data_IF_629904140283
#
_entry.id   IF_629904140283
#
_cell.length_a   1.000
_cell.length_b   1.000
_cell.length_c   1.000
_cell.angle_alpha   90.00
_cell.angle_beta   90.00
_cell.angle_gamma   90.00
#
_symmetry.space_group_name_H-M   'P 1'
#
loop_
_entity.id
_entity.type
_entity.pdbx_description
1 polymer ?
#
# COMPACT_ATOMS: atom_id res chain seq x y z
N UNK A 1 -19.02 -21.66 -13.25
CA UNK A 1 -19.21 -19.88 -13.69
C UNK A 1 -17.61 -19.69 -14.47
N UNK A 2 -17.58 -18.95 -15.00
CA UNK A 2 -16.34 -18.21 -15.13
C UNK A 2 -15.85 -17.33 -14.20
N UNK A 3 -15.05 -17.92 -13.18
CA UNK A 3 -13.99 -16.84 -12.52
C UNK A 3 -13.48 -15.30 -13.06
N UNK A 4 -13.97 -14.36 -12.72
CA UNK A 4 -13.27 -13.28 -13.51
C UNK A 4 -11.21 -13.30 -12.52
N UNK A 5 -10.33 -13.45 -13.25
CA UNK A 5 -8.98 -13.53 -12.54
C UNK A 5 -8.89 -12.62 -12.53
N UNK A 6 -8.34 -12.73 -11.09
CA UNK A 6 -8.03 -11.70 -9.99
C UNK A 6 -6.20 -11.36 -11.01
N UNK A 7 -6.30 -11.15 -12.13
CA UNK A 7 -4.96 -10.66 -12.64
C UNK A 7 -4.38 -8.78 -11.63
N UNK A 8 -3.62 -9.46 -11.05
CA UNK A 8 -2.56 -8.68 -10.30
C UNK A 8 -1.29 -8.01 -11.47
N UNK A 9 -1.55 -7.12 -11.90
CA UNK A 9 -0.78 -6.39 -13.20
C UNK A 9 0.38 -6.09 -12.65
N UNK A 10 1.04 -7.08 -12.55
CA UNK A 10 2.91 -6.84 -12.38
C UNK A 10 3.02 -6.27 -13.62
N UNK A 11 3.51 -5.09 -13.81
CA UNK A 11 4.13 -4.34 -14.74
C UNK A 11 5.70 -4.33 -15.12
N UNK A 12 5.52 -4.24 -16.39
CA UNK A 12 6.84 -4.40 -16.96
C UNK A 12 7.51 -3.43 -17.35
N UNK A 13 8.16 -2.43 -16.01
CA UNK A 13 9.07 -1.26 -15.99
C UNK A 13 10.19 -1.61 -16.41
N UNK A 14 10.92 -1.30 -17.27
CA UNK A 14 12.40 -1.40 -17.62
C UNK A 14 12.73 0.33 -17.50
N UNK A 15 12.78 1.10 -15.82
CA UNK A 15 13.15 2.13 -15.70
C UNK A 15 14.01 1.74 -14.02
N UNK A 16 15.48 2.51 -14.68
CA UNK A 16 16.59 2.28 -13.49
C UNK A 16 16.27 3.55 -12.83
N UNK A 17 15.58 4.12 -11.86
CA UNK A 17 15.39 4.83 -11.16
C UNK A 17 15.01 4.50 -9.14
N UNK A 18 15.40 4.85 -8.74
CA UNK A 18 15.75 5.01 -7.19
C UNK A 18 14.12 5.11 -6.84
N UNK A 19 13.47 5.90 -6.96
CA UNK A 19 12.04 5.66 -5.97
C UNK A 19 11.30 5.13 -6.79
N UNK A 20 11.00 4.61 -7.97
CA UNK A 20 10.44 4.08 -9.04
C UNK A 20 10.53 2.66 -8.30
N UNK A 21 11.52 2.16 -8.22
CA UNK A 21 12.07 0.81 -7.54
C UNK A 21 11.87 0.64 -6.14
N UNK A 22 11.50 2.16 -5.37
CA UNK A 22 10.98 1.72 -3.68
C UNK A 22 9.58 1.73 -3.70
N UNK A 23 8.72 2.10 -4.48
CA UNK A 23 7.26 2.21 -4.38
C UNK A 23 6.59 1.02 -5.13
N UNK A 24 7.90 0.51 -6.40
CA UNK A 24 6.72 -0.16 -7.34
C UNK A 24 7.75 -1.51 -7.45
N UNK A 25 8.81 -1.54 -7.52
CA UNK A 25 9.77 -2.97 -7.90
C UNK A 25 11.06 -2.76 -6.88
N UNK A 26 10.69 -3.38 -5.71
CA UNK A 26 12.20 -3.58 -5.24
C UNK A 26 13.81 -4.20 -5.93
N UNK A 27 14.92 -3.73 -5.18
CA UNK A 27 15.86 -3.76 -6.45
C UNK A 27 16.52 -5.72 -6.02
N UNK A 28 16.63 -6.21 -7.24
CA UNK A 28 18.00 -7.00 -7.67
C UNK A 28 17.90 -8.46 -6.54
N UNK A 29 17.44 -8.27 -5.51
CA UNK A 29 17.83 -9.80 -4.38
C UNK A 29 17.03 -10.07 -3.58
N UNK A 30 15.24 -9.45 -3.92
CA UNK A 30 14.47 -9.94 -3.00
C UNK A 30 13.01 -9.71 -3.94
N UNK A 31 12.15 -10.12 -3.84
CA UNK A 31 10.87 -10.19 -4.55
C UNK A 31 9.98 -9.47 -4.32
N UNK A 32 9.10 -8.29 -4.81
CA UNK A 32 7.87 -7.66 -4.63
C UNK A 32 7.76 -6.74 -3.85
N UNK A 33 6.88 -5.81 -3.90
CA UNK A 33 6.03 -5.23 -2.34
C UNK A 33 5.61 -5.94 -1.64
N UNK A 34 5.53 -6.48 -0.55
CA UNK A 34 4.95 -7.58 0.00
C UNK A 34 3.73 -7.95 -0.06
N UNK A 35 3.24 -7.16 -0.26
CA UNK A 35 1.19 -6.79 -0.40
C UNK A 35 1.15 -7.49 -1.53
N UNK A 36 2.18 -7.77 -2.46
CA UNK A 36 1.74 -8.56 -4.27
C UNK A 36 2.33 -9.61 -4.09
N UNK A 37 3.03 -10.42 -2.85
CA UNK A 37 3.43 -11.90 -2.28
C UNK A 37 2.26 -12.00 -1.75
N UNK A 38 1.32 -11.48 -0.40
CA UNK A 38 0.33 -11.79 0.28
C UNK A 38 -0.90 -12.08 -0.65
N UNK A 39 -0.91 -11.06 -1.79
CA UNK A 39 -2.38 -11.38 -2.62
C UNK A 39 -1.83 -13.04 -2.84
N UNK A 40 -1.04 -13.09 -3.86
CA UNK A 40 -0.67 -14.19 -4.90
C UNK A 40 -0.68 -15.58 -3.72
N UNK A 41 -0.46 -15.56 -2.38
CA UNK A 41 -0.89 -16.45 -1.21
C UNK A 41 -2.20 -16.32 -0.64
N UNK A 42 -2.46 -15.32 -0.75
CA UNK A 42 -3.66 -15.52 -0.07
C UNK A 42 -4.78 -16.34 -1.75
N UNK A 43 -4.60 -16.18 -2.81
CA UNK A 43 -5.45 -16.47 -3.85
C UNK A 43 -5.07 -18.37 -4.29
N UNK A 44 -3.52 -18.64 -3.49
CA UNK A 44 -2.79 -20.24 -3.46
C UNK A 44 -3.71 -20.63 -2.75
N UNK A 45 -4.19 -19.91 -1.39
CA UNK A 45 -4.56 -20.42 0.22
C UNK A 45 -6.30 -20.78 -0.05
N UNK A 46 -7.09 -20.33 -0.98
CA UNK A 46 -8.10 -20.48 -1.54
C UNK A 46 -8.36 -21.94 -1.44
N UNK A 47 -9.78 -22.02 -0.56
CA UNK A 47 -10.08 -23.00 0.10
C UNK A 47 -9.38 -23.73 1.30
N UNK A 48 -8.56 -23.44 1.65
CA UNK A 48 -7.75 -23.19 3.02
C UNK A 48 -8.36 -22.05 3.93
N UNK A 49 -9.66 -21.89 4.31
CA UNK A 49 -9.55 -20.32 5.45
C UNK A 49 -8.86 -20.07 6.40
N UNK A 50 -8.44 -21.29 7.14
CA UNK A 50 -7.27 -20.61 7.82
C UNK A 50 -5.60 -20.17 7.32
N UNK A 51 -5.75 -20.57 6.40
CA UNK A 51 -3.89 -19.97 6.07
C UNK A 51 -4.71 -18.50 4.77
N UNK A 52 -5.66 -19.17 4.00
CA UNK A 52 -6.58 -17.69 3.09
C UNK A 52 -6.50 -16.20 4.26
N UNK A 53 -7.12 -16.60 5.85
CA UNK A 53 -7.46 -15.19 6.70
C UNK A 53 -5.67 -14.99 7.07
N UNK A 54 -4.36 -15.69 7.15
CA UNK A 54 -3.75 -15.10 7.58
C UNK A 54 -2.90 -14.27 6.46
N UNK A 55 -3.09 -14.92 4.81
CA UNK A 55 -2.12 -14.22 4.15
C UNK A 55 -3.49 -12.70 3.56
N UNK A 56 -4.56 -12.83 4.19
CA UNK A 56 -5.25 -11.89 4.14
C UNK A 56 -5.07 -10.84 4.92
N UNK A 57 -5.08 -11.27 5.80
CA UNK A 57 -4.05 -10.39 7.62
C UNK A 57 -2.68 -9.69 7.04
N UNK A 58 -1.78 -10.50 6.60
CA UNK A 58 -0.53 -9.73 5.72
C UNK A 58 -0.98 -8.99 4.69
N UNK A 59 -1.54 -9.19 3.72
CA UNK A 59 -2.32 -8.08 2.96
C UNK A 59 -2.66 -6.66 3.08
N UNK A 60 -3.62 -6.82 3.85
CA UNK A 60 -3.91 -5.47 4.62
C UNK A 60 -2.52 -4.74 5.46
N UNK A 61 -2.05 -5.44 6.43
CA UNK A 61 -1.50 -4.84 7.12
C UNK A 61 0.29 -4.65 6.50
N UNK A 62 0.42 -4.64 5.13
CA UNK A 62 1.63 -4.41 4.20
C UNK A 62 1.02 -3.32 3.52
N UNK A 63 -0.11 -2.79 2.74
CA UNK A 63 -1.05 -2.02 2.64
C UNK A 63 -1.02 -0.90 3.44
N UNK A 64 -1.68 -1.35 4.31
CA UNK A 64 -1.99 -0.02 5.30
C UNK A 64 -0.78 0.86 5.62
N UNK A 65 0.81 0.27 5.65
CA UNK A 65 1.84 1.14 5.59
C UNK A 65 2.10 1.17 4.85
N UNK A 66 1.73 0.90 3.01
CA UNK A 66 2.42 1.18 2.43
C UNK A 66 1.87 2.93 1.92
N UNK A 67 0.51 3.12 2.13
CA UNK A 67 -0.63 3.95 1.75
C UNK A 67 -0.18 5.13 2.71
N UNK A 68 -0.10 5.08 3.43
CA UNK A 68 0.96 6.02 5.18
C UNK A 68 2.46 6.66 4.71
N UNK A 69 3.32 5.53 4.28
CA UNK A 69 4.46 6.08 3.61
C UNK A 69 4.23 6.90 2.26
N UNK A 70 3.32 6.70 1.68
CA UNK A 70 3.33 7.77 0.29
C UNK A 70 2.95 8.86 1.03
N UNK A 71 1.66 8.86 1.55
CA UNK A 71 1.09 10.04 2.32
C UNK A 71 1.95 11.29 3.32
N UNK A 72 3.00 10.71 4.00
CA UNK A 72 3.94 11.03 4.67
C UNK A 72 5.12 11.80 4.01
N UNK A 73 5.78 10.66 2.77
CA UNK A 73 6.84 11.21 2.21
C UNK A 73 7.03 11.58 0.81
N UNK A 74 6.06 10.96 0.05
CA UNK A 74 5.72 11.19 -1.31
C UNK A 74 5.13 12.43 -1.72
N UNK A 75 3.49 12.05 -1.12
CA UNK A 75 3.09 13.49 -1.67
C UNK A 75 3.48 14.87 -1.11
N UNK A 76 4.05 15.02 -0.23
CA UNK A 76 4.93 16.31 0.41
C UNK A 76 5.70 16.87 -0.68
N UNK A 77 6.93 14.91 -0.89
CA UNK A 77 7.66 15.55 -2.29
C UNK A 77 7.14 15.98 -3.58
N UNK A 78 6.03 15.35 -3.85
CA UNK A 78 5.18 15.81 -5.03
C UNK A 78 4.47 17.51 -4.87
N UNK A 79 4.16 17.70 -4.41
CA UNK A 79 3.47 19.12 -3.51
C UNK A 79 5.18 20.24 -3.55
N UNK A 80 6.02 19.45 -2.82
CA UNK A 80 7.46 20.90 -3.29
C UNK A 80 7.98 21.40 -4.02
N UNK A 81 8.00 19.81 -5.05
CA UNK A 81 9.16 19.28 -6.52
C UNK A 81 7.96 19.67 -7.67
N UNK A 82 7.12 19.80 -7.91
CA UNK A 82 6.19 19.84 -8.74
C UNK A 82 4.88 21.09 -8.66
N UNK A 83 5.26 22.00 -7.75
CA UNK A 83 4.19 22.92 -7.29
C UNK A 83 2.26 22.76 -7.05
N UNK A 84 1.84 23.61 -7.92
CA UNK A 84 0.44 23.39 -8.05
C UNK A 84 -0.06 22.18 -8.48
N UNK A 85 1.04 22.01 -9.37
CA UNK A 85 0.62 20.42 -10.46
C UNK A 85 1.15 18.71 -9.44
N UNK A 86 2.11 19.08 -8.54
CA UNK A 86 2.50 18.01 -7.57
C UNK A 86 0.99 18.41 -6.68
N UNK A 87 0.76 18.89 -6.10
CA UNK A 87 -0.78 19.42 -5.18
C UNK A 87 -1.74 18.75 -5.75
N UNK A 88 -2.04 18.77 -6.65
CA UNK A 88 -3.07 18.57 -7.80
C UNK A 88 -3.17 16.46 -7.70
N UNK A 89 -1.83 16.20 -8.25
CA UNK A 89 -1.55 14.77 -8.23
C UNK A 89 -1.59 14.15 -6.57
N UNK A 90 -1.18 15.03 -5.76
CA UNK A 90 -1.16 14.39 -4.12
C UNK A 90 -2.44 14.10 -3.97
N UNK A 91 -3.41 15.58 -3.99
CA UNK A 91 -4.68 15.64 -3.43
C UNK A 91 -6.11 14.51 -4.27
N UNK A 92 -5.23 13.88 -5.68
CA UNK A 92 -5.91 13.20 -6.59
C UNK A 92 -5.72 11.86 -5.77
N UNK A 93 -4.47 11.50 -5.65
CA UNK A 93 -3.98 9.74 -4.71
C UNK A 93 -4.16 9.96 -3.46
N UNK A 94 -4.41 10.78 -2.66
CA UNK A 94 -5.52 10.93 -1.38
C UNK A 94 -6.82 10.57 -1.81
N UNK A 95 -7.52 11.06 -2.32
CA UNK A 95 -8.27 10.57 -2.92
C UNK A 95 -8.99 9.45 -3.11
N UNK A 96 -8.18 8.62 -3.70
CA UNK A 96 -7.81 6.78 -4.24
C UNK A 96 -7.45 6.09 -3.05
N UNK A 97 -6.51 6.77 -2.33
CA UNK A 97 -6.07 5.88 -0.80
C UNK A 97 -7.41 6.43 0.11
N UNK A 98 -8.09 7.03 0.13
CA UNK A 98 -8.84 7.11 1.03
C UNK A 98 -10.27 5.76 0.34
N UNK A 99 -10.28 5.89 -0.55
CA UNK A 99 -11.59 4.41 -0.90
C UNK A 99 -10.83 3.44 -0.55
N UNK A 100 -9.26 3.17 -0.75
CA UNK A 100 -8.75 2.02 -0.65
C UNK A 100 -8.79 1.38 0.77
N UNK A 101 -8.63 2.69 1.75
CA UNK A 101 -8.77 2.51 3.00
C UNK A 101 -9.84 2.29 3.39
N UNK A 102 -10.98 3.07 3.10
CA UNK A 102 -12.50 2.44 3.09
C UNK A 102 -12.08 1.04 3.32
N UNK A 103 -12.18 0.18 1.86
CA UNK A 103 -12.21 -0.77 1.64
C UNK A 103 -11.69 -2.13 2.92
N UNK A 104 -10.15 -1.44 2.77
CA UNK A 104 -9.28 -2.11 3.98
C UNK A 104 -10.09 -2.34 5.32
N UNK A 105 -10.65 -1.38 5.62
CA UNK A 105 -11.00 -0.98 7.15
C UNK A 105 -12.61 -1.99 7.16
N UNK A 106 -13.36 -2.34 6.21
CA UNK A 106 -14.38 -3.13 6.20
C UNK A 106 -13.37 -4.41 5.81
N UNK A 107 -12.69 -4.87 5.38
CA UNK A 107 -12.24 -5.92 5.36
C UNK A 107 -11.54 -6.48 6.47
N UNK A 108 -11.34 -5.46 7.49
CA UNK A 108 -10.55 -5.86 8.51
C UNK A 108 -11.85 -5.84 9.78
N UNK A 109 -12.90 -5.91 9.59
CA UNK A 109 -14.74 -6.31 10.28
C UNK A 109 -14.61 -7.71 9.84
N UNK A 110 -14.54 -8.75 8.66
CA UNK A 110 -14.85 -9.46 8.43
C UNK A 110 -13.69 -10.71 7.93
N UNK A 111 -14.47 -12.23 8.35
CA UNK A 111 -13.56 -13.22 8.32
C UNK A 111 -13.66 -13.20 6.19
N UNK A 112 -12.22 -13.85 5.96
CA UNK A 112 -12.61 -14.79 4.76
C UNK A 112 -13.70 -15.78 4.30
N UNK A 113 -14.07 -15.91 5.16
CA UNK A 113 -15.56 -16.97 4.78
C UNK A 113 -17.08 -15.96 4.78
N UNK A 114 -16.51 -15.04 5.19
CA UNK A 114 -18.03 -14.21 5.19
C UNK A 114 -18.44 -13.66 3.67
N UNK A 115 -19.56 -14.37 3.53
CA UNK A 115 -20.47 -13.87 2.36
C UNK A 115 -19.83 -12.72 1.52
N UNK A 116 -19.66 -11.20 2.20
CA UNK A 116 -19.38 -10.38 1.70
C UNK A 116 -17.74 -10.16 1.35
N UNK A 117 -16.81 -11.13 1.86
CA UNK A 117 -15.51 -10.53 1.65
C UNK A 117 -15.30 -10.60 0.44
N UNK A 118 -15.41 -11.52 -0.27
CA UNK A 118 -14.82 -11.52 -1.38
C UNK A 118 -15.19 -10.19 -2.31
N UNK A 119 -16.81 -9.66 -2.10
CA UNK A 119 -17.01 -8.94 -3.42
C UNK A 119 -16.14 -7.47 -2.53
N UNK A 120 -16.27 -7.26 -1.41
CA UNK A 120 -15.38 -6.22 -0.92
C UNK A 120 -13.85 -6.22 -1.05
N UNK A 121 -12.83 -7.09 -1.35
CA UNK A 121 -11.89 -7.88 -1.61
C UNK A 121 -11.69 -7.21 -3.37
N UNK A 122 -12.30 -7.96 -3.90
CA UNK A 122 -12.46 -7.56 -5.59
C UNK A 122 -12.83 -5.77 -5.86
N UNK A 123 -13.49 -5.35 -4.83
CA UNK A 123 -13.34 -4.07 -5.28
C UNK A 123 -11.93 -3.10 -4.60
N UNK A 124 -11.59 -3.80 -3.46
CA UNK A 124 -10.44 -3.21 -3.16
C UNK A 124 -9.48 -3.58 -3.66
N UNK A 125 -9.18 -5.02 -4.73
CA UNK A 125 -8.17 -4.73 -5.70
C UNK A 125 -8.39 -4.20 -7.18
N UNK A 126 -9.72 -3.78 -7.27
CA UNK A 126 -10.21 -2.94 -8.23
C UNK A 126 -9.32 -1.92 -8.22
N UNK A 127 -9.69 -0.68 -7.23
CA UNK A 127 -9.19 0.73 -6.73
C UNK A 127 -7.62 0.62 -7.01
N UNK A 128 -7.00 -0.79 -6.29
CA UNK A 128 -5.74 -0.65 -6.04
C UNK A 128 -4.37 -1.07 -7.29
N UNK A 129 -5.12 -1.49 -7.77
CA UNK A 129 -5.01 -1.60 -9.75
C UNK A 129 -4.55 -0.75 -10.33
N UNK A 130 -6.06 0.30 -10.48
CA UNK A 130 -6.16 1.90 -11.14
C UNK A 130 -5.48 2.16 -10.08
N UNK A 131 -5.16 2.65 -9.16
CA UNK A 131 -4.17 3.42 -8.24
C UNK A 131 -2.54 2.80 -9.01
N UNK A 132 -2.07 2.22 -8.57
CA UNK A 132 -1.05 1.28 -9.42
C UNK A 132 -0.73 2.13 -10.83
N UNK A 133 -1.69 1.53 -11.32
CA UNK A 133 -1.45 1.84 -12.89
C UNK A 133 -0.64 3.55 -13.05
N UNK A 134 -2.01 4.32 -12.49
CA UNK A 134 -1.51 5.77 -12.52
C UNK A 134 -0.64 6.08 -12.08
N UNK A 135 0.08 5.66 -10.96
CA UNK A 135 1.27 6.41 -9.85
C UNK A 135 2.38 5.90 -10.94
N UNK A 136 2.68 4.39 -11.40
CA UNK A 136 3.60 3.97 -12.21
C UNK A 136 3.59 4.16 -13.80
N UNK A 137 2.48 4.58 -14.91
CA UNK A 137 2.37 5.05 -15.83
C UNK A 137 2.74 6.66 -16.11
N UNK A 138 1.98 7.28 -15.05
CA UNK A 138 2.36 8.64 -14.81
C UNK A 138 3.30 9.28 -14.10
N UNK A 139 2.81 9.31 -12.55
CA UNK A 139 2.89 10.43 -11.72
C UNK A 139 4.45 10.06 -11.43
N UNK A 140 5.21 9.00 -10.85
CA UNK A 140 6.72 8.63 -10.51
C UNK A 140 7.04 9.25 -11.40
N UNK A 141 7.16 8.56 -12.88
CA UNK A 141 7.89 9.14 -13.96
C UNK A 141 7.77 10.34 -14.18
N UNK A 142 7.33 11.05 -13.83
CA UNK A 142 6.67 12.78 -14.09
C UNK A 142 7.71 13.36 -12.85
N UNK A 143 7.72 12.52 -11.93
CA UNK A 143 8.56 13.21 -10.24
C UNK A 143 9.35 12.60 -10.87
N UNK A 144 10.22 11.74 -11.13
CA UNK A 144 11.28 10.98 -11.25
C UNK A 144 12.24 12.32 -12.47
N UNK A 145 11.54 12.80 -13.56
CA UNK A 145 12.38 14.03 -14.31
C UNK A 145 12.54 15.22 -13.57
N UNK A 146 11.44 15.10 -12.36
CA UNK A 146 11.84 16.84 -11.37
C UNK A 146 12.72 16.90 -10.43
N UNK A 147 13.37 15.43 -9.98
CA UNK A 147 13.67 15.30 -8.74
C UNK A 147 15.35 15.45 -9.52
N UNK A 148 16.82 15.54 -8.50
CA UNK A 148 18.35 14.81 -8.92
C UNK A 148 17.67 13.29 -8.56
N UNK A 149 18.69 12.54 -8.54
CA UNK A 149 19.18 10.98 -8.52
C UNK A 149 19.18 10.94 -7.03
N UNK A 150 20.10 11.68 -6.37
CA UNK A 150 20.11 11.99 -5.02
C UNK A 150 19.03 12.32 -4.43
N UNK A 151 18.22 12.92 -4.55
CA UNK A 151 17.14 13.42 -3.98
C UNK A 151 15.98 12.15 -4.03
N UNK A 152 16.14 11.35 -5.32
CA UNK A 152 15.57 10.35 -5.25
C UNK A 152 15.32 9.04 -4.44
N UNK A 153 17.04 8.96 -4.26
CA UNK A 153 17.41 7.67 -3.19
C UNK A 153 17.44 8.37 -2.11
N UNK A 154 17.38 9.39 -1.49
CA UNK A 154 16.75 9.82 -0.20
C UNK A 154 15.19 9.58 0.17
N UNK A 155 14.36 10.32 -0.77
CA UNK A 155 13.11 9.90 -0.54
C UNK A 155 12.52 8.15 -0.24
N UNK A 156 13.38 7.38 -1.26
CA UNK A 156 13.13 6.47 -1.12
C UNK A 156 13.77 5.25 0.50
N UNK A 157 14.64 6.24 0.54
CA UNK A 157 14.61 5.25 2.23
C UNK A 157 14.24 6.25 3.03
N UNK A 158 13.29 7.33 2.76
CA UNK A 158 12.49 7.93 4.41
C UNK A 158 11.06 7.22 4.12
N UNK A 159 10.92 6.58 2.57
CA UNK A 159 9.79 5.64 2.77
C UNK A 159 9.63 4.76 3.19
N UNK A 160 10.60 3.94 2.99
CA UNK A 160 11.26 2.67 3.80
C UNK A 160 11.02 2.31 5.18
N UNK A 161 11.62 3.67 5.37
CA UNK A 161 11.55 4.01 7.29
C UNK A 161 10.60 4.17 7.65
N UNK A 162 9.62 5.04 6.91
CA UNK A 162 8.71 5.46 7.15
C UNK A 162 7.30 4.12 7.48
N UNK A 163 7.82 2.97 7.11
CA UNK A 163 7.13 1.79 7.25
C UNK A 163 7.14 1.09 8.68
N UNK A 164 8.46 1.68 9.45
CA UNK A 164 8.37 0.73 10.72
C UNK A 164 7.46 1.47 11.40
N UNK A 165 7.20 2.29 11.51
CA UNK A 165 6.10 3.10 12.57
C UNK A 165 5.25 3.66 11.95
N UNK A 166 4.66 3.42 10.79
CA UNK A 166 3.22 3.49 10.29
C UNK A 166 2.20 2.65 11.33
N UNK A 167 0.99 3.29 10.86
CA UNK A 167 0.03 1.89 11.92
C UNK A 167 -0.22 1.14 10.44
N UNK A 168 -0.36 -0.48 11.32
CA UNK A 168 -0.64 -1.20 10.09
C UNK A 168 -1.92 -1.64 10.31
N UNK A 169 -3.23 -0.77 10.16
CA UNK A 169 -4.66 -0.78 9.81
C UNK A 169 -4.84 0.57 9.10
N UNK A 170 -5.89 0.92 7.92
CA UNK A 170 -6.13 1.77 7.19
C UNK A 170 -6.20 3.08 7.83
N UNK A 171 -7.27 3.01 9.23
CA UNK A 171 -7.74 4.15 9.80
C UNK A 171 -8.25 5.37 8.65
N UNK A 172 -9.26 5.13 8.20
CA UNK A 172 -9.78 5.66 7.03
C UNK A 172 -10.81 7.58 7.43
N UNK A 173 -10.60 7.28 8.80
CA UNK A 173 -11.08 8.63 9.28
C UNK A 173 -10.12 9.31 10.07
N UNK A 174 -8.90 8.94 9.86
CA UNK A 174 -7.77 9.86 10.28
C UNK A 174 -7.73 10.74 9.38
N UNK A 175 -7.17 11.90 9.11
CA UNK A 175 -7.02 13.05 7.89
C UNK A 175 -5.68 12.45 7.43
N UNK A 176 -5.77 13.09 5.73
CA UNK A 176 -4.77 12.65 5.55
C UNK A 176 -3.94 13.83 4.38
N UNK A 177 -4.61 14.95 5.64
CA UNK A 177 -4.19 16.12 4.63
C UNK A 177 -3.36 17.08 5.39
N UNK A 178 -2.50 17.81 5.09
CA UNK A 178 -1.48 18.78 5.83
C UNK A 178 -2.55 19.58 6.62
N UNK A 179 -2.55 20.28 7.95
CA UNK A 179 -1.23 20.02 8.58
C UNK A 179 -1.24 18.37 9.50
N UNK A 180 -2.35 17.75 9.37
CA UNK A 180 -2.70 17.45 10.76
C UNK A 180 -2.07 15.75 10.95
N UNK A 181 -2.25 15.60 9.26
CA UNK A 181 -1.94 14.12 8.87
C UNK A 181 -0.47 12.90 9.87
N UNK A 182 0.51 13.64 9.62
CA UNK A 182 1.66 13.20 10.53
C UNK A 182 0.99 12.76 12.12
N UNK A 183 0.86 13.49 13.08
CA UNK A 183 0.40 13.48 14.14
C UNK A 183 -1.09 12.60 14.27
N UNK A 184 -1.63 12.41 13.58
CA UNK A 184 -3.15 12.06 13.79
C UNK A 184 -2.60 10.31 13.31
N UNK A 185 -2.20 10.24 12.23
CA UNK A 185 -1.79 8.43 11.75
C UNK A 185 -0.83 7.88 12.98
N UNK A 186 0.24 8.67 13.39
CA UNK A 186 1.12 8.25 14.61
C UNK A 186 0.14 7.48 15.37
N UNK A 187 -0.49 8.32 16.18
CA UNK A 187 -1.52 8.01 17.30
C UNK A 187 -2.26 6.43 17.36
N UNK A 188 -2.37 5.95 16.14
CA UNK A 188 -3.41 4.82 16.05
C UNK A 188 -2.13 3.34 16.42
N UNK A 189 -0.67 3.97 15.58
CA UNK A 189 0.25 2.54 15.45
C UNK A 189 0.66 1.89 16.91
N UNK A 190 0.48 2.31 17.76
CA UNK A 190 0.13 1.50 19.10
C UNK A 190 -0.37 0.51 19.65
N UNK A 191 -2.31 1.14 19.41
CA UNK A 191 -3.65 0.10 19.41
C UNK A 191 -3.11 -0.68 18.05
N UNK A 192 -2.74 -0.67 17.00
CA UNK A 192 -2.75 -1.35 15.96
C UNK A 192 -1.24 -2.86 16.33
N UNK A 193 -0.15 -2.28 16.96
CA UNK A 193 0.45 -3.22 17.58
C UNK A 193 0.05 -4.10 18.27
N UNK A 194 -0.78 -3.76 18.82
CA UNK A 194 -1.34 -5.06 20.65
C UNK A 194 -2.47 -5.94 19.92
N UNK A 195 -3.00 -5.24 18.29
CA UNK A 195 -3.49 -6.11 17.57
C UNK A 195 -3.10 -6.94 17.11
N UNK A 196 -2.16 -6.61 16.46
CA UNK A 196 -1.04 -7.51 15.14
C UNK A 196 -0.75 -8.89 16.43
N UNK A 197 -0.31 -8.48 17.76
CA UNK A 197 -0.12 -10.03 18.51
C UNK A 197 -1.34 -10.60 18.67
N UNK A 198 -2.56 -10.57 18.24
CA UNK A 198 -3.55 -11.50 18.45
C UNK A 198 -3.85 -11.94 17.24
N UNK A 199 -3.65 -10.95 16.17
CA UNK A 199 -3.94 -11.78 15.16
C UNK A 199 -3.06 -12.42 14.27
N UNK A 200 -3.47 -13.16 13.44
CA UNK A 200 -2.52 -14.80 12.67
C UNK A 200 -1.88 -14.48 11.56
N UNK A 201 -0.44 -14.06 11.83
CA UNK A 201 -0.19 -14.20 10.20
C UNK A 201 0.49 -15.65 9.79
N UNK A 202 1.21 -15.52 8.49
CA UNK A 202 1.62 -16.96 7.67
C UNK A 202 2.67 -17.12 8.75
N UNK A 203 3.14 -18.14 8.45
CA UNK A 203 4.48 -18.41 9.19
C UNK A 203 5.54 -17.96 8.40
N UNK A 204 6.39 -16.76 8.92
CA UNK A 204 7.43 -16.59 8.17
C UNK A 204 6.77 -15.87 7.27
N UNK A 205 6.90 -14.03 7.43
CA UNK A 205 6.46 -12.87 6.04
C UNK A 205 7.37 -11.74 6.52
N UNK A 206 8.56 -11.72 7.18
CA UNK A 206 9.91 -12.65 6.84
C UNK A 206 10.90 -12.40 8.08
N UNK A 207 10.46 -13.03 9.27
CA UNK A 207 11.10 -13.09 10.78
C UNK A 207 11.12 -11.91 11.43
N UNK A 208 10.19 -11.51 12.16
CA UNK A 208 10.64 -10.32 13.37
C UNK A 208 10.93 -8.73 13.15
#
# INVERSE_FOLDING_TARGET
MNRPEIHVIIPDCNLPKPLIIALVKEHDDFPYEFYFIAIDQYISAEGNIGEQQKWANQFRWELARHTVGEELVIYPAFEKHLGAEGKKIADDNRAQHKEIKDYLHLLETLWVSDENYRSIFDKLMKSLNEHIKKEEENDLPKFEQAIKPADSALLARSFERTKIFAPTRAHPYVPNKPPFETVASLLTAPIDKLRDLIEKFPQEPHKQ
#
